data_IF_671242480298
#
_entry.id   IF_671242480298
#
_cell.length_a   1.000
_cell.length_b   1.000
_cell.length_c   1.000
_cell.angle_alpha   90.00
_cell.angle_beta   90.00
_cell.angle_gamma   90.00
#
_symmetry.space_group_name_H-M   'P 1'
#
loop_
_entity.id
_entity.type
_entity.pdbx_description
1 polymer ?
#
# COMPACT_ATOMS: atom_id res chain seq x y z
N UNK A 1 -62.41 5.53 -9.12
CA UNK A 1 -61.94 4.01 -8.24
C UNK A 1 -60.47 4.08 -9.16
N UNK A 2 -59.68 4.09 -8.11
CA UNK A 2 -58.05 3.95 -7.62
C UNK A 2 -57.15 3.04 -8.74
N UNK A 3 -55.72 3.71 -8.98
CA UNK A 3 -54.77 3.07 -9.82
C UNK A 3 -54.38 1.76 -9.19
N UNK A 4 -53.62 1.03 -9.58
CA UNK A 4 -52.93 0.00 -9.48
C UNK A 4 -51.56 0.85 -9.56
N UNK A 5 -50.59 1.64 -8.59
CA UNK A 5 -49.45 1.51 -8.28
C UNK A 5 -48.41 -0.24 -8.47
N UNK A 6 -47.73 -0.27 -9.48
CA UNK A 6 -46.28 -0.56 -9.20
C UNK A 6 -45.57 -0.85 -10.42
N UNK A 7 -44.11 -0.89 -11.07
CA UNK A 7 -42.73 -1.74 -10.75
C UNK A 7 -41.91 -0.70 -10.19
N UNK A 8 -41.23 -0.47 -9.01
CA UNK A 8 -39.83 -0.11 -8.73
C UNK A 8 -39.16 -0.39 -9.06
N UNK A 9 -38.48 -0.70 -10.08
CA UNK A 9 -37.29 -1.32 -11.22
C UNK A 9 -35.99 -1.31 -9.63
N UNK A 10 -35.92 -2.19 -9.25
CA UNK A 10 -35.04 -2.85 -7.88
C UNK A 10 -33.40 -2.40 -9.02
N UNK A 11 -33.03 -1.26 -9.35
CA UNK A 11 -32.11 -0.70 -9.75
C UNK A 11 -30.81 -1.52 -8.57
N UNK A 12 -29.50 -1.99 -8.62
CA UNK A 12 -28.85 -2.32 -8.06
C UNK A 12 -27.89 -0.92 -7.73
N UNK A 13 -28.28 -0.30 -6.58
CA UNK A 13 -27.55 1.14 -6.37
C UNK A 13 -25.99 0.71 -6.39
N UNK A 14 -25.14 1.49 -7.07
CA UNK A 14 -23.70 1.30 -7.27
C UNK A 14 -23.38 1.58 -5.64
N UNK A 15 -22.48 1.53 -5.33
CA UNK A 15 -21.62 0.87 -4.49
C UNK A 15 -20.91 2.36 -4.02
N UNK A 16 -21.84 2.93 -2.63
CA UNK A 16 -21.49 4.39 -1.84
C UNK A 16 -20.19 4.65 -1.82
N UNK A 17 -19.18 5.66 -2.29
CA UNK A 17 -17.98 6.25 -2.11
C UNK A 17 -17.41 5.57 -0.24
N UNK A 18 -18.13 5.63 0.43
CA UNK A 18 -18.01 4.98 1.74
C UNK A 18 -18.44 3.78 2.34
N UNK A 19 -18.04 3.19 1.42
CA UNK A 19 -18.04 1.08 1.55
C UNK A 19 -16.94 0.66 2.02
N UNK A 20 -16.36 0.98 3.69
CA UNK A 20 -15.40 0.35 4.54
C UNK A 20 -15.77 -0.97 4.36
N UNK A 21 -15.12 -1.93 3.05
CA UNK A 21 -14.79 -3.17 3.36
C UNK A 21 -14.11 -3.82 4.93
N UNK A 22 -15.25 -4.39 5.83
CA UNK A 22 -15.04 -4.75 6.88
C UNK A 22 -13.94 -5.74 7.10
N UNK A 23 -12.87 -5.70 7.86
CA UNK A 23 -11.84 -6.93 7.55
C UNK A 23 -12.35 -8.54 8.15
N UNK A 24 -13.11 -8.55 8.51
CA UNK A 24 -14.02 -9.66 8.79
C UNK A 24 -14.46 -10.65 7.10
N UNK A 25 -14.46 -9.96 6.11
CA UNK A 25 -15.19 -9.88 4.59
C UNK A 25 -14.15 -10.22 3.96
N UNK A 26 -12.79 -9.95 3.88
CA UNK A 26 -11.55 -10.26 3.13
C UNK A 26 -11.35 -11.35 2.53
N UNK A 27 -11.18 -11.74 1.62
CA UNK A 27 -10.65 -13.19 1.20
C UNK A 27 -8.89 -12.95 1.28
N UNK A 28 -8.52 -13.90 1.65
CA UNK A 28 -6.91 -14.49 1.92
C UNK A 28 -6.10 -13.10 0.66
N UNK A 29 -6.42 -13.37 -1.14
CA UNK A 29 -5.79 -12.64 -1.93
C UNK A 29 -5.68 -11.02 -1.63
N UNK A 30 -7.08 -10.48 -1.08
CA UNK A 30 -7.65 -8.94 -0.35
C UNK A 30 -6.73 -9.11 0.26
N UNK A 31 -6.41 -9.21 1.39
CA UNK A 31 -5.67 -9.24 2.88
C UNK A 31 -4.28 -9.30 2.57
N UNK A 32 -3.62 -10.06 1.59
CA UNK A 32 -1.91 -9.96 1.44
C UNK A 32 -2.20 -8.30 0.28
N UNK A 33 -2.97 -8.11 -0.45
CA UNK A 33 -3.28 -6.58 -0.98
C UNK A 33 -3.30 -5.22 0.12
N UNK A 34 -3.89 -5.93 1.17
CA UNK A 34 -4.00 -4.45 2.48
C UNK A 34 -2.70 -4.89 2.99
N UNK A 35 -2.27 -6.04 3.45
CA UNK A 35 -0.90 -5.94 4.07
C UNK A 35 0.26 -5.31 3.11
N UNK A 36 0.29 -5.14 1.62
CA UNK A 36 1.33 -4.82 0.43
C UNK A 36 0.92 -3.22 0.40
N UNK A 37 -0.29 -2.40 0.74
CA UNK A 37 -0.41 -1.17 0.87
C UNK A 37 0.24 -0.69 2.28
N UNK A 38 -0.12 -1.47 3.49
CA UNK A 38 0.11 -0.99 4.66
C UNK A 38 1.82 -0.63 4.59
N UNK A 39 2.45 -1.92 4.52
CA UNK A 39 3.86 -2.00 4.22
C UNK A 39 4.83 -0.95 3.80
N UNK A 40 3.90 -0.83 1.97
CA UNK A 40 4.37 0.49 1.41
C UNK A 40 4.67 1.64 2.11
N UNK A 41 3.04 2.28 3.09
CA UNK A 41 3.15 3.25 3.63
C UNK A 41 3.89 3.38 4.41
N UNK A 42 4.28 2.36 5.32
CA UNK A 42 5.40 2.18 6.49
C UNK A 42 6.86 2.56 5.77
N UNK A 43 7.09 2.27 4.56
CA UNK A 43 8.46 1.85 3.76
C UNK A 43 8.84 3.15 3.73
N UNK A 44 7.72 4.03 2.84
CA UNK A 44 7.69 6.01 2.77
C UNK A 44 8.26 6.13 4.09
N UNK A 45 7.30 5.94 4.96
CA UNK A 45 7.95 6.65 6.49
C UNK A 45 8.81 6.34 6.72
N UNK A 46 9.50 5.46 6.77
CA UNK A 46 10.70 4.46 7.79
C UNK A 46 11.74 4.88 6.48
N UNK A 47 11.34 5.51 5.19
CA UNK A 47 13.32 5.86 4.24
C UNK A 47 12.94 7.48 4.94
N UNK A 48 11.84 8.21 5.87
CA UNK A 48 11.81 9.51 6.06
C UNK A 48 11.67 10.67 4.82
N UNK A 49 10.52 9.75 3.63
CA UNK A 49 10.50 10.55 2.75
C UNK A 49 8.74 11.58 3.32
N UNK A 50 7.97 10.32 4.18
CA UNK A 50 6.59 10.49 4.31
C UNK A 50 6.91 11.34 6.16
N UNK A 51 5.76 12.11 6.25
CA UNK A 51 5.23 12.61 7.28
C UNK A 51 4.59 11.24 8.46
N UNK A 52 4.85 10.59 9.07
CA UNK A 52 4.27 9.50 10.01
C UNK A 52 2.99 10.83 10.50
N UNK A 53 1.47 10.52 10.24
CA UNK A 53 0.31 10.75 10.72
C UNK A 53 0.26 10.93 12.02
N UNK A 54 0.58 9.90 12.74
CA UNK A 54 0.29 9.78 14.21
C UNK A 54 1.76 10.65 14.99
N UNK A 55 2.73 11.24 14.40
CA UNK A 55 3.24 11.37 14.91
C UNK A 55 3.83 12.96 14.80
N UNK A 56 3.12 13.32 13.42
CA UNK A 56 3.26 14.80 12.51
C UNK A 56 5.32 15.18 12.27
N UNK A 57 5.66 13.77 12.73
CA UNK A 57 7.61 13.89 12.44
C UNK A 57 7.61 13.17 11.51
N UNK A 58 8.56 13.27 10.86
CA UNK A 58 9.43 12.38 9.48
C UNK A 58 10.71 11.67 10.25
N UNK A 59 10.68 10.24 10.56
CA UNK A 59 11.73 9.79 11.14
C UNK A 59 12.18 8.78 10.66
N UNK A 60 13.24 8.87 9.71
CA UNK A 60 14.34 7.83 9.20
C UNK A 60 14.75 6.48 9.49
N UNK A 61 14.74 5.56 9.53
CA UNK A 61 15.15 4.05 10.09
C UNK A 61 14.77 3.15 9.33
N UNK A 62 16.18 3.39 8.63
CA UNK A 62 16.00 2.27 7.01
C UNK A 62 16.22 0.59 7.25
N UNK A 63 16.37 0.51 8.59
CA UNK A 63 16.38 -1.04 8.50
C UNK A 63 14.79 -1.71 9.26
N UNK A 64 13.86 -0.71 9.22
CA UNK A 64 12.73 -0.89 9.12
C UNK A 64 11.84 -0.49 7.96
N UNK A 65 13.00 0.00 6.81
CA UNK A 65 12.11 0.71 5.47
C UNK A 65 12.52 -0.95 4.60
N UNK A 66 13.59 -1.50 4.97
CA UNK A 66 14.22 -3.02 4.39
C UNK A 66 13.68 -3.62 4.50
N UNK A 67 13.03 -4.29 5.77
CA UNK A 67 11.77 -4.99 5.88
C UNK A 67 10.53 -5.18 5.58
N UNK A 68 10.24 -4.38 5.67
CA UNK A 68 9.04 -3.38 4.46
C UNK A 68 9.20 -3.77 3.50
N UNK A 69 10.51 -3.71 2.36
CA UNK A 69 10.30 -3.69 1.17
C UNK A 69 10.30 -4.81 0.61
N UNK A 70 11.31 -5.96 1.73
CA UNK A 70 11.64 -7.28 1.87
C UNK A 70 10.18 -7.89 1.66
N UNK A 71 9.91 -7.81 2.79
CA UNK A 71 8.12 -8.06 2.75
C UNK A 71 7.10 -8.19 1.74
N UNK A 72 6.96 -6.87 0.59
CA UNK A 72 6.48 -6.54 -0.15
C UNK A 72 6.93 -7.53 -1.14
N UNK A 73 8.11 -7.48 -1.65
CA UNK A 73 8.40 -7.97 -2.58
C UNK A 73 8.47 -10.16 -2.33
N UNK A 74 7.93 -10.45 -1.64
CA UNK A 74 7.33 -11.70 -0.98
C UNK A 74 6.14 -11.72 -1.52
N UNK A 75 5.02 -10.91 -0.82
CA UNK A 75 3.87 -10.68 -0.95
C UNK A 75 3.45 -10.87 -2.52
N UNK A 76 4.42 -9.38 -2.89
CA UNK A 76 3.69 -9.16 -4.02
C UNK A 76 4.32 -10.92 -5.34
N UNK A 77 5.08 -11.55 -5.40
CA UNK A 77 4.78 -12.96 -6.15
C UNK A 77 3.68 -14.24 -5.47
N UNK A 78 3.15 -13.87 -4.05
CA UNK A 78 2.01 -14.77 -3.22
C UNK A 78 1.36 -14.10 -4.07
N UNK A 79 0.55 -13.23 -4.52
CA UNK A 79 -0.69 -12.65 -5.33
C UNK A 79 -0.81 -12.81 -6.82
N UNK A 80 0.75 -12.79 -7.28
CA UNK A 80 0.72 -13.08 -9.07
C UNK A 80 -0.31 -13.91 -9.29
N UNK A 81 -1.10 -15.47 -8.83
CA UNK A 81 -1.98 -16.04 -10.00
C UNK A 81 -3.54 -15.14 -9.64
N UNK A 82 -3.10 -14.26 -8.86
CA UNK A 82 -4.85 -13.53 -8.18
C UNK A 82 -5.19 -12.25 -8.51
N UNK A 83 -4.29 -11.47 -9.27
CA UNK A 83 -4.51 -10.40 -9.57
C UNK A 83 -4.01 -9.92 -11.10
N UNK A 84 -4.58 -9.00 -11.81
CA UNK A 84 -4.39 -9.19 -13.44
C UNK A 84 -2.96 -8.27 -13.61
N UNK A 85 -2.76 -8.59 -14.88
CA UNK A 85 -1.08 -8.60 -15.27
C UNK A 85 -1.16 -7.03 -14.82
N UNK A 86 -1.66 -6.07 -15.52
CA UNK A 86 -1.99 -4.69 -15.14
C UNK A 86 -1.36 -4.23 -13.65
N UNK A 87 -2.41 -5.03 -12.93
CA UNK A 87 -2.59 -4.81 -11.37
C UNK A 87 -1.04 -5.25 -10.50
N UNK A 88 -0.43 -6.37 -11.37
CA UNK A 88 0.85 -6.81 -10.77
C UNK A 88 1.99 -6.18 -11.39
N UNK A 89 1.91 -5.39 -12.39
CA UNK A 89 2.81 -4.67 -12.68
C UNK A 89 2.98 -3.12 -12.52
N UNK A 90 1.78 -2.65 -11.97
CA UNK A 90 1.64 -1.70 -10.59
C UNK A 90 2.60 -1.90 -9.58
N UNK A 91 2.06 -2.97 -8.89
CA UNK A 91 2.91 -3.47 -7.66
C UNK A 91 4.09 -3.52 -7.76
N UNK A 92 4.84 -4.10 -9.22
CA UNK A 92 6.26 -4.42 -9.45
C UNK A 92 7.25 -2.93 -9.09
N UNK A 93 6.23 -1.60 -10.02
CA UNK A 93 6.44 -0.52 -10.01
C UNK A 93 6.73 0.41 -8.90
N UNK A 94 5.80 0.13 -8.08
CA UNK A 94 5.65 0.46 -6.64
C UNK A 94 6.85 0.32 -5.97
N UNK A 95 7.25 -1.35 -6.11
CA UNK A 95 8.49 -2.03 -5.05
C UNK A 95 9.96 -1.49 -5.69
N UNK A 96 9.96 -0.96 -6.99
CA UNK A 96 11.15 -0.36 -7.78
C UNK A 96 10.86 0.73 -7.13
N UNK A 97 10.61 1.33 -7.03
CA UNK A 97 10.49 2.86 -6.53
C UNK A 97 10.75 2.88 -5.44
N UNK A 98 9.91 2.14 -4.28
CA UNK A 98 10.68 1.79 -2.61
C UNK A 98 12.20 1.35 -2.49
N UNK A 99 12.44 0.48 -3.62
CA UNK A 99 13.94 0.30 -3.73
C UNK A 99 14.87 0.71 -4.36
N UNK A 100 14.89 2.03 -5.57
CA UNK A 100 15.29 2.57 -5.70
C UNK A 100 15.43 3.98 -4.79
N UNK A 101 14.93 4.59 -4.06
CA UNK A 101 14.56 5.78 -2.92
C UNK A 101 15.35 4.95 -1.78
N UNK A 102 15.26 3.57 -1.56
CA UNK A 102 16.07 2.79 -0.20
C UNK A 102 17.35 2.89 -0.76
N UNK A 103 17.77 2.78 -1.68
CA UNK A 103 19.38 2.60 -2.17
C UNK A 103 20.01 4.33 -2.05
N UNK A 104 19.30 5.34 -2.58
CA UNK A 104 18.98 6.72 -2.31
C UNK A 104 19.70 7.03 -0.89
N UNK A 105 18.45 6.45 -0.10
CA UNK A 105 18.53 7.12 1.50
C UNK A 105 19.82 6.51 2.42
N UNK A 106 20.37 5.31 1.73
CA UNK A 106 21.21 4.20 2.32
C UNK A 106 22.52 5.13 2.28
N UNK A 107 22.73 5.58 0.82
CA UNK A 107 23.92 6.68 0.16
C UNK A 107 24.01 8.02 1.14
N UNK A 108 22.93 8.52 1.32
CA UNK A 108 23.26 9.79 1.99
C UNK A 108 23.54 9.57 3.04
N UNK A 109 22.54 8.78 4.47
CA UNK A 109 23.15 8.47 5.79
C UNK A 109 24.98 7.75 6.24
N UNK A 110 24.92 6.63 4.68
CA UNK A 110 26.63 6.95 5.06
C UNK A 110 27.64 7.60 4.51
N UNK A 111 27.21 8.94 3.61
CA UNK A 111 28.03 9.39 3.16
C UNK A 111 28.10 10.69 4.33
N UNK A 112 27.01 10.95 5.45
CA UNK A 112 27.13 12.33 6.51
C UNK A 112 27.94 11.27 7.69
N UNK A 113 28.43 10.14 7.84
CA UNK A 113 28.71 9.82 8.98
C UNK A 113 30.63 9.19 8.81
N UNK A 114 31.05 9.66 7.50
CA UNK A 114 32.57 9.59 7.13
C UNK A 114 33.03 11.48 7.00
N UNK A 115 31.89 12.27 6.99
CA UNK A 115 32.61 13.56 6.89
C UNK A 115 32.90 14.43 8.47
N UNK A 116 34.06 14.42 9.21
CA UNK A 116 34.50 15.27 10.16
C UNK A 116 35.78 15.70 10.10
N UNK A 117 36.44 16.50 9.69
CA UNK A 117 37.80 16.61 10.17
C UNK A 117 38.39 16.75 11.20
#
# INVERSE_FOLDING_TARGET
>A
MAEPETRHVNDPAAPSPDTTVPLAALDVPQALMLCISLLAELAWQKLGLHINPATGQVHADLPQARLAIDSIAVLIEMVRAHVSDRDYEALRTQLMNLRLNYAEQARRHSGASGGSP
#
